data_IF_329604676332
#
_entry.id   IF_329604676332
#
_cell.length_a   1.000
_cell.length_b   1.000
_cell.length_c   1.000
_cell.angle_alpha   90.00
_cell.angle_beta   90.00
_cell.angle_gamma   90.00
#
_symmetry.space_group_name_H-M   'P 1'
#
loop_
_entity.id
_entity.type
_entity.pdbx_description
1 polymer ?
#
# COMPACT_ATOMS: atom_id res chain seq x y z
N UNK A 1 -10.14 -10.27 -2.92
CA UNK A 1 -9.52 -10.31 -1.63
C UNK A 1 -10.23 -11.28 -0.66
N UNK A 2 -9.02 -12.02 -0.06
CA UNK A 2 -9.44 -12.73 1.02
C UNK A 2 -9.01 -12.51 2.46
N UNK A 3 -10.22 -12.40 3.31
CA UNK A 3 -9.67 -11.88 4.60
C UNK A 3 -9.01 -13.06 5.40
N UNK A 4 -9.53 -14.19 5.17
CA UNK A 4 -9.07 -15.25 6.16
C UNK A 4 -7.38 -15.22 6.06
N UNK A 5 -6.86 -15.11 4.78
CA UNK A 5 -5.66 -15.36 4.39
C UNK A 5 -4.98 -13.70 5.05
N UNK A 6 -5.14 -12.77 5.00
CA UNK A 6 -4.40 -12.03 5.55
C UNK A 6 -4.82 -11.96 7.15
N UNK A 7 -5.66 -12.40 7.66
CA UNK A 7 -5.39 -12.56 9.22
C UNK A 7 -4.30 -13.33 9.40
N UNK A 8 -4.99 -14.50 8.54
CA UNK A 8 -3.55 -15.85 9.19
C UNK A 8 -2.04 -15.36 8.67
N UNK A 9 -1.95 -14.91 7.68
CA UNK A 9 -0.38 -13.77 7.90
C UNK A 9 -0.10 -12.86 8.69
N UNK A 10 -0.80 -12.57 9.33
CA UNK A 10 -0.50 -11.26 10.24
C UNK A 10 -0.46 -12.37 11.85
N UNK A 11 -0.87 -13.30 12.06
CA UNK A 11 -0.55 -14.32 12.85
C UNK A 11 1.18 -14.43 13.33
N UNK A 12 2.01 -14.03 12.04
CA UNK A 12 3.53 -14.32 12.06
C UNK A 12 3.85 -13.42 13.02
N UNK A 13 5.23 -13.24 13.75
CA UNK A 13 5.64 -12.56 14.48
C UNK A 13 6.24 -11.00 13.19
N UNK A 14 6.07 -9.65 13.70
CA UNK A 14 6.11 -8.91 13.38
C UNK A 14 7.34 -8.89 12.64
N UNK A 15 7.95 -8.41 11.58
CA UNK A 15 9.73 -8.17 11.33
C UNK A 15 9.47 -6.66 10.67
N UNK A 16 10.99 -6.41 10.73
CA UNK A 16 11.25 -4.88 10.67
C UNK A 16 11.16 -5.10 8.90
N UNK A 17 11.33 -6.08 8.24
CA UNK A 17 10.96 -6.21 6.85
C UNK A 17 9.57 -6.40 6.33
N UNK A 18 8.47 -5.91 7.01
CA UNK A 18 7.29 -5.77 6.71
C UNK A 18 6.92 -4.60 6.34
N UNK A 19 6.66 -3.75 5.11
CA UNK A 19 6.27 -2.51 4.86
C UNK A 19 5.22 -2.68 4.21
N UNK A 20 4.53 -3.45 4.02
CA UNK A 20 3.11 -3.06 3.52
C UNK A 20 1.95 -5.11 3.85
N UNK A 21 0.81 -4.51 3.29
CA UNK A 21 0.14 -6.03 3.42
C UNK A 21 0.59 -7.18 2.37
N UNK A 22 1.25 -7.14 1.88
CA UNK A 22 1.74 -7.50 0.49
C UNK A 22 2.95 -8.57 1.02
N UNK A 23 3.76 -7.37 1.67
CA UNK A 23 4.81 -7.97 1.87
C UNK A 23 4.79 -9.48 3.43
N UNK A 24 3.84 -8.89 4.13
CA UNK A 24 3.22 -9.95 5.17
C UNK A 24 2.91 -11.28 4.55
N UNK A 25 2.01 -11.04 3.60
CA UNK A 25 1.58 -12.41 2.86
C UNK A 25 2.53 -12.89 1.87
N UNK A 26 3.35 -12.17 1.21
CA UNK A 26 4.32 -12.46 0.61
C UNK A 26 5.17 -13.87 1.60
N UNK A 27 5.90 -13.08 2.79
CA UNK A 27 6.52 -14.20 3.03
C UNK A 27 5.99 -15.34 4.18
N UNK A 28 4.83 -15.16 4.10
CA UNK A 28 3.89 -16.26 3.54
C UNK A 28 4.11 -17.58 3.02
N UNK A 29 4.91 -17.02 1.88
CA UNK A 29 4.64 -18.03 0.78
C UNK A 29 3.95 -18.13 -0.21
N UNK A 30 3.16 -17.12 -0.18
CA UNK A 30 2.20 -16.47 -0.99
C UNK A 30 2.14 -16.19 -2.25
N UNK A 31 2.00 -16.70 -3.47
CA UNK A 31 2.23 -15.83 -4.79
C UNK A 31 1.15 -14.28 -4.36
N UNK A 32 1.82 -12.73 -5.23
CA UNK A 32 1.63 -11.65 -5.13
C UNK A 32 1.10 -11.14 -6.68
N UNK A 33 -0.09 -10.78 -6.88
CA UNK A 33 0.14 -10.08 -8.44
C UNK A 33 0.30 -8.46 -8.54
N UNK A 34 0.87 -8.25 -8.90
CA UNK A 34 0.85 -6.75 -9.80
C UNK A 34 0.55 -6.27 -10.78
N UNK A 35 -0.33 -5.22 -10.41
CA UNK A 35 -1.14 -4.73 -11.52
C UNK A 35 -0.39 -3.15 -11.81
N UNK A 36 -0.38 -2.37 -12.65
CA UNK A 36 0.06 -1.56 -13.06
C UNK A 36 -1.03 -0.05 -12.49
N UNK A 37 0.15 0.74 -11.78
CA UNK A 37 -0.29 2.03 -10.45
C UNK A 37 -0.60 3.28 -11.16
N UNK A 38 -1.24 3.74 -10.35
CA UNK A 38 -1.19 5.23 -10.68
C UNK A 38 -0.14 6.33 -10.00
N UNK A 39 0.56 6.59 -11.04
CA UNK A 39 1.40 7.69 -10.19
C UNK A 39 1.13 8.94 -9.56
N UNK A 40 -0.01 9.63 -9.73
CA UNK A 40 -0.73 10.42 -8.47
C UNK A 40 -1.49 9.97 -7.42
N UNK A 41 -1.08 8.61 -7.32
CA UNK A 41 -1.63 7.71 -6.25
C UNK A 41 -0.55 7.94 -4.98
N UNK A 42 -0.20 9.47 -4.37
CA UNK A 42 1.15 9.90 -3.44
C UNK A 42 0.37 9.12 -1.99
N UNK A 43 1.52 9.00 -1.36
CA UNK A 43 0.68 8.68 0.38
C UNK A 43 1.30 9.88 0.76
N UNK A 44 0.80 10.71 1.91
CA UNK A 44 1.17 11.98 2.70
C UNK A 44 1.95 11.68 3.73
N UNK A 45 2.77 11.96 3.40
CA UNK A 45 3.95 11.16 4.67
C UNK A 45 4.65 12.58 5.60
N UNK A 46 4.84 13.50 4.51
CA UNK A 46 5.31 15.49 5.29
C UNK A 46 4.54 16.23 5.24
N UNK A 47 4.44 16.96 6.09
CA UNK A 47 3.09 18.59 5.51
C UNK A 47 3.69 19.29 3.98
N UNK A 48 5.02 19.07 3.30
CA UNK A 48 5.14 19.59 1.91
C UNK A 48 4.54 18.23 0.91
N UNK A 49 3.69 17.51 1.14
CA UNK A 49 3.50 16.35 0.37
C UNK A 49 1.69 16.97 -0.03
N UNK A 50 1.14 17.97 0.95
CA UNK A 50 -0.18 18.71 0.86
C UNK A 50 -0.60 20.01 -0.42
N UNK A 51 0.99 19.71 -0.64
CA UNK A 51 0.56 21.28 -2.08
C UNK A 51 0.92 20.33 -3.10
N UNK A 52 1.65 18.92 -3.25
CA UNK A 52 1.52 18.42 -4.40
C UNK A 52 0.46 17.36 -4.66
N UNK A 53 -0.69 17.32 -3.73
CA UNK A 53 -2.33 16.65 -3.52
C UNK A 53 -2.68 17.71 -3.71
N UNK A 54 -3.05 18.40 -3.39
CA UNK A 54 -3.89 19.93 -3.62
C UNK A 54 -4.01 20.08 -5.57
N UNK A 55 -2.54 20.31 -5.97
CA UNK A 55 -2.10 20.54 -7.48
C UNK A 55 -2.72 19.43 -7.87
N UNK A 56 -2.86 18.16 -7.61
CA UNK A 56 -3.19 16.76 -8.15
C UNK A 56 -4.46 16.76 -8.79
N UNK A 57 -5.33 17.08 -7.29
CA UNK A 57 -6.89 17.32 -7.28
C UNK A 57 -7.60 18.68 -7.99
N UNK A 58 -6.62 19.40 -8.22
CA UNK A 58 -7.05 20.62 -9.02
C UNK A 58 -6.54 20.23 -10.60
N UNK A 59 -5.64 19.04 -10.97
CA UNK A 59 -5.90 18.66 -12.25
C UNK A 59 -6.66 17.76 -13.09
N UNK A 60 -7.47 17.08 -12.02
CA UNK A 60 -7.87 16.18 -12.21
C UNK A 60 -9.38 16.19 -12.72
N UNK A 61 -9.93 17.90 -12.21
CA UNK A 61 -11.64 18.41 -12.34
C UNK A 61 -12.24 17.98 -11.14
N UNK A 62 -12.73 18.37 -10.88
CA UNK A 62 -14.35 18.26 -9.80
C UNK A 62 -15.14 17.76 -10.71
#
# INVERSE_FOLDING_TARGET
FDTRLLKSAYSEPCRDTFTDDASVVEACGRAISIFPGDVDNIKITSPSDFGTAEMLLNRRGK
#
